data_IF_042120796427
#
_entry.id   IF_042120796427
#
_cell.length_a   1.000
_cell.length_b   1.000
_cell.length_c   1.000
_cell.angle_alpha   90.00
_cell.angle_beta   90.00
_cell.angle_gamma   90.00
#
_symmetry.space_group_name_H-M   'P 1'
#
loop_
_entity.id
_entity.type
_entity.pdbx_description
1 polymer ?
#
# COMPACT_ATOMS: atom_id res chain seq x y z
N UNK A 1 45.96 36.27 -0.41
CA UNK A 1 44.71 35.36 -0.26
C UNK A 1 45.44 34.16 -0.83
N UNK A 2 45.34 33.25 0.78
CA UNK A 2 45.88 31.47 0.44
C UNK A 2 44.62 31.16 -0.06
N UNK A 3 45.16 30.19 -0.74
CA UNK A 3 43.81 29.01 -1.59
C UNK A 3 43.39 28.06 -0.13
N UNK A 4 42.24 27.56 -0.18
CA UNK A 4 42.23 26.53 0.76
C UNK A 4 42.54 25.55 0.42
N UNK A 5 43.51 24.90 1.70
CA UNK A 5 44.13 23.64 1.29
C UNK A 5 43.20 22.08 1.22
N UNK A 6 42.83 21.74 0.40
CA UNK A 6 42.38 20.02 0.43
C UNK A 6 42.46 19.23 2.06
N UNK A 7 41.81 19.07 3.06
CA UNK A 7 42.53 17.70 4.06
C UNK A 7 42.69 16.44 2.61
N UNK A 8 43.44 15.66 3.57
CA UNK A 8 43.84 14.58 2.94
C UNK A 8 42.46 13.84 3.13
N UNK A 9 42.44 12.95 2.21
CA UNK A 9 41.38 12.03 2.16
C UNK A 9 40.91 10.91 3.24
N UNK A 10 40.05 10.95 3.92
CA UNK A 10 39.95 9.35 4.89
C UNK A 10 39.68 8.87 3.54
N UNK A 11 40.41 7.59 3.31
CA UNK A 11 40.42 6.52 2.98
C UNK A 11 39.45 5.55 3.25
N UNK A 12 38.01 5.71 2.75
CA UNK A 12 36.98 4.68 3.36
C UNK A 12 37.74 3.39 3.91
N UNK A 13 37.94 2.58 5.40
CA UNK A 13 38.45 1.22 5.93
C UNK A 13 37.12 0.65 4.83
N UNK A 14 37.18 -0.19 4.21
CA UNK A 14 36.77 -1.74 3.33
C UNK A 14 36.70 -2.24 4.95
N UNK A 15 35.78 -2.03 5.90
CA UNK A 15 35.35 -3.54 6.54
C UNK A 15 35.03 -4.60 5.95
N UNK A 16 35.74 -5.39 6.58
CA UNK A 16 35.65 -6.74 5.57
C UNK A 16 33.89 -6.71 5.88
N UNK A 17 33.17 -7.62 4.49
CA UNK A 17 31.97 -7.53 4.03
C UNK A 17 31.65 -8.98 5.23
N UNK A 18 30.87 -8.83 6.24
CA UNK A 18 30.92 -10.16 6.81
C UNK A 18 29.42 -10.89 6.51
N UNK A 19 29.58 -11.71 5.23
CA UNK A 19 28.25 -12.46 4.97
C UNK A 19 27.22 -13.01 5.39
N UNK A 20 26.08 -12.96 5.90
CA UNK A 20 25.08 -13.63 6.70
C UNK A 20 25.00 -14.83 6.65
N UNK A 21 25.54 -15.35 6.43
CA UNK A 21 25.58 -17.40 5.53
C UNK A 21 25.71 -17.71 6.92
N UNK A 22 26.53 -18.05 7.88
CA UNK A 22 26.54 -18.36 9.01
C UNK A 22 26.22 -17.31 10.22
N UNK A 23 25.64 -17.76 11.29
CA UNK A 23 25.92 -16.87 12.59
C UNK A 23 26.96 -17.21 13.66
N UNK A 24 27.75 -16.31 13.73
CA UNK A 24 28.61 -16.11 14.74
C UNK A 24 28.06 -16.70 15.94
N UNK A 25 28.25 -17.59 16.17
CA UNK A 25 27.52 -18.15 18.26
C UNK A 25 27.87 -16.82 18.87
N UNK A 26 27.26 -15.66 18.82
CA UNK A 26 27.05 -14.82 19.68
C UNK A 26 26.09 -15.93 21.28
N UNK A 27 26.49 -15.27 22.01
CA UNK A 27 26.18 -15.94 23.39
C UNK A 27 24.79 -14.81 23.50
N UNK A 28 24.17 -13.62 22.94
CA UNK A 28 23.29 -13.25 23.23
C UNK A 28 22.12 -13.61 21.78
N UNK A 29 20.82 -14.12 22.32
CA UNK A 29 20.01 -14.52 21.55
C UNK A 29 18.98 -13.24 21.19
N UNK A 30 18.71 -12.68 19.57
CA UNK A 30 18.12 -11.40 19.71
C UNK A 30 16.75 -11.80 20.25
N UNK A 31 15.80 -10.58 20.53
CA UNK A 31 14.51 -10.46 21.40
C UNK A 31 13.59 -10.93 20.56
N UNK A 32 13.07 -12.42 21.01
CA UNK A 32 12.06 -12.57 20.41
C UNK A 32 10.57 -11.89 20.04
N UNK A 33 10.29 -12.37 18.77
CA UNK A 33 8.73 -11.56 18.78
C UNK A 33 7.97 -12.58 18.87
N UNK A 34 6.97 -12.11 19.93
CA UNK A 34 5.18 -12.91 20.27
C UNK A 34 4.58 -12.24 19.44
N UNK A 35 4.25 -12.93 18.34
CA UNK A 35 3.43 -12.23 17.08
C UNK A 35 1.94 -12.64 17.53
N UNK A 36 1.54 -11.59 17.66
CA UNK A 36 0.15 -11.85 18.38
C UNK A 36 -0.32 -11.72 19.89
N UNK A 37 0.59 -11.08 20.24
CA UNK A 37 0.20 -11.04 21.77
C UNK A 37 -0.05 -8.87 22.01
N UNK A 38 -1.66 -8.85 22.68
CA UNK A 38 -1.73 -7.84 22.50
C UNK A 38 -1.09 -6.53 23.28
N UNK A 39 -0.48 -7.52 24.00
CA UNK A 39 0.76 -6.27 25.20
C UNK A 39 2.03 -6.18 24.16
N UNK A 40 2.08 -4.60 23.18
CA UNK A 40 3.43 -4.41 22.76
C UNK A 40 4.78 -4.45 23.50
N UNK A 41 4.69 -4.72 24.77
CA UNK A 41 5.75 -4.70 25.78
C UNK A 41 6.78 -6.59 25.70
N UNK A 42 5.06 -7.62 25.56
CA UNK A 42 5.42 -8.73 25.80
C UNK A 42 5.68 -9.55 23.82
N UNK A 43 4.68 -9.04 23.20
CA UNK A 43 5.15 -8.73 21.56
C UNK A 43 6.21 -8.53 21.32
N UNK A 44 7.01 -7.81 21.84
CA UNK A 44 8.58 -7.11 21.71
C UNK A 44 8.34 -6.37 20.87
N UNK A 45 9.76 -5.55 20.46
CA UNK A 45 9.65 -4.68 19.06
C UNK A 45 10.20 -4.85 17.93
N UNK A 46 10.43 -4.50 16.47
CA UNK A 46 10.90 -4.97 15.71
C UNK A 46 12.05 -4.76 15.14
N UNK A 47 13.07 -5.14 15.26
CA UNK A 47 14.17 -4.63 15.32
C UNK A 47 15.20 -5.42 13.53
N UNK A 48 15.01 -4.51 12.78
CA UNK A 48 16.07 -5.05 11.37
C UNK A 48 17.32 -4.04 11.32
N UNK A 49 18.10 -4.03 12.46
CA UNK A 49 19.57 -3.30 12.18
C UNK A 49 20.27 -3.75 11.63
N UNK A 50 21.25 -3.05 10.97
CA UNK A 50 22.27 -3.26 10.23
C UNK A 50 23.55 -3.03 11.20
N UNK A 51 23.47 -2.67 12.14
CA UNK A 51 24.87 -2.14 13.16
C UNK A 51 24.91 -3.40 13.90
N UNK A 52 24.48 -3.55 14.91
CA UNK A 52 24.70 -4.71 16.45
C UNK A 52 23.27 -5.72 15.21
N UNK A 53 24.28 -7.02 14.67
CA UNK A 53 23.49 -7.73 13.99
C UNK A 53 23.05 -8.67 15.27
N UNK A 54 23.43 -9.00 16.35
CA UNK A 54 22.77 -9.80 17.76
C UNK A 54 21.44 -9.26 18.05
N UNK A 55 21.26 -7.83 17.67
CA UNK A 55 20.19 -7.42 18.36
C UNK A 55 18.81 -7.36 16.96
N UNK A 56 19.34 -8.42 16.11
CA UNK A 56 18.46 -8.69 14.63
C UNK A 56 17.22 -9.02 15.30
N UNK A 57 15.87 -9.27 14.84
CA UNK A 57 15.00 -10.24 15.20
C UNK A 57 14.05 -10.15 13.61
N UNK A 58 14.38 -9.28 12.82
CA UNK A 58 13.52 -9.62 11.71
C UNK A 58 14.21 -9.32 10.49
N UNK A 59 14.10 -10.16 9.55
CA UNK A 59 14.69 -10.07 7.69
C UNK A 59 14.44 -9.05 7.10
N UNK A 60 15.58 -8.57 6.17
CA UNK A 60 15.00 -7.33 5.86
C UNK A 60 15.99 -6.39 6.88
N UNK A 61 14.98 -4.70 6.21
CA UNK A 61 16.08 -3.83 6.53
C UNK A 61 14.57 -2.78 7.00
N UNK A 62 14.78 -1.85 7.89
CA UNK A 62 13.50 -0.51 8.18
C UNK A 62 13.52 0.14 6.88
N UNK A 63 12.67 0.55 6.39
CA UNK A 63 12.35 2.24 5.35
C UNK A 63 12.34 1.14 4.46
N UNK A 64 11.79 0.07 4.04
CA UNK A 64 11.07 -0.45 2.93
C UNK A 64 11.94 -0.36 1.84
N UNK A 65 11.21 -0.76 0.36
CA UNK A 65 11.89 0.18 -0.15
C UNK A 65 13.17 1.18 -0.52
N UNK A 66 13.22 2.36 0.32
CA UNK A 66 13.60 3.22 0.07
C UNK A 66 15.25 2.84 1.15
N UNK A 67 15.00 1.75 1.38
CA UNK A 67 16.82 1.30 2.25
C UNK A 67 17.97 1.14 1.36
N UNK A 68 17.60 1.36 -0.06
CA UNK A 68 18.46 1.07 -1.14
C UNK A 68 19.10 2.84 -1.47
N UNK A 69 18.08 3.74 -1.48
CA UNK A 69 18.34 5.09 -1.47
C UNK A 69 19.27 5.47 0.00
N UNK A 70 18.92 5.24 1.14
CA UNK A 70 19.96 5.42 2.08
C UNK A 70 20.81 4.47 2.32
N UNK A 71 21.21 3.36 1.70
CA UNK A 71 22.53 2.51 0.92
C UNK A 71 23.99 3.41 0.22
N UNK A 72 22.93 4.44 -0.51
CA UNK A 72 23.55 5.36 -1.86
C UNK A 72 24.27 6.21 -0.99
N UNK A 73 23.12 7.18 -0.12
CA UNK A 73 23.68 8.16 0.72
C UNK A 73 24.33 8.29 1.65
N UNK A 74 24.85 6.53 2.47
CA UNK A 74 25.64 6.28 2.82
C UNK A 74 27.16 6.06 2.32
N UNK A 75 27.11 5.49 1.11
CA UNK A 75 27.65 4.94 -0.17
C UNK A 75 28.63 6.35 -0.75
N UNK A 76 27.89 7.63 -0.78
CA UNK A 76 28.17 9.00 -0.91
C UNK A 76 29.06 9.77 -0.22
N UNK A 77 28.05 9.17 1.29
CA UNK A 77 28.96 10.19 2.29
C UNK A 77 28.12 10.88 2.63
N UNK A 78 26.86 11.21 2.03
CA UNK A 78 25.94 11.80 2.11
C UNK A 78 25.21 11.71 3.60
N UNK A 79 25.28 10.52 4.17
CA UNK A 79 24.47 10.15 5.58
C UNK A 79 26.02 8.96 5.94
N UNK A 80 26.21 9.30 7.76
CA UNK A 80 26.67 8.49 8.40
C UNK A 80 26.80 7.04 8.37
N UNK A 81 27.00 5.98 8.46
CA UNK A 81 26.94 4.86 8.65
C UNK A 81 25.97 4.30 10.05
N UNK A 82 26.52 5.00 10.73
CA UNK A 82 26.28 4.93 12.76
C UNK A 82 25.08 5.96 12.40
N UNK A 83 24.61 6.84 11.56
CA UNK A 83 23.65 7.65 12.12
C UNK A 83 22.45 6.87 12.46
N UNK A 84 21.89 7.45 13.69
CA UNK A 84 20.64 7.05 14.75
C UNK A 84 19.50 8.24 13.81
N UNK A 85 18.22 8.41 13.78
CA UNK A 85 17.32 9.17 13.61
C UNK A 85 16.95 9.30 14.79
N UNK A 86 17.10 10.83 15.03
CA UNK A 86 16.42 11.27 16.08
C UNK A 86 15.05 11.65 15.52
N UNK A 87 14.30 10.56 16.81
CA UNK A 87 12.60 10.25 16.60
C UNK A 87 11.83 11.58 17.97
N UNK A 88 12.54 12.42 18.35
CA UNK A 88 12.11 13.64 18.75
C UNK A 88 10.76 14.57 18.16
N UNK A 89 9.36 14.20 18.55
CA UNK A 89 8.45 15.33 18.29
C UNK A 89 8.03 14.08 17.11
N UNK A 90 8.27 13.10 16.99
CA UNK A 90 7.64 12.15 15.77
C UNK A 90 6.68 11.93 16.33
N UNK A 91 6.03 11.32 17.44
CA UNK A 91 4.61 10.79 17.86
C UNK A 91 3.64 11.55 16.84
N UNK A 92 2.87 10.07 16.59
CA UNK A 92 1.41 10.33 16.31
C UNK A 92 0.65 11.68 16.53
N UNK A 93 -0.36 12.31 15.37
CA UNK A 93 -0.83 13.68 15.76
C UNK A 93 -2.04 12.63 16.64
N UNK A 94 -2.86 11.55 16.05
CA UNK A 94 -3.56 10.85 17.20
C UNK A 94 -3.37 10.03 16.82
N UNK A 95 -4.23 9.71 18.27
CA UNK A 95 -3.93 8.05 18.51
C UNK A 95 -5.23 6.96 17.82
N UNK A 96 -4.23 5.68 17.35
CA UNK A 96 -5.28 4.99 16.55
C UNK A 96 -5.33 3.68 17.14
N UNK A 97 -6.63 2.85 17.93
CA UNK A 97 -5.97 1.48 18.60
C UNK A 97 -5.35 1.73 20.31
N UNK A 98 -5.23 0.85 20.40
CA UNK A 98 -5.44 -0.64 20.49
C UNK A 98 -6.46 -1.04 20.43
N UNK A 99 -6.45 -1.74 19.04
CA UNK A 99 -7.95 -2.54 18.80
C UNK A 99 -7.50 -4.37 19.20
N UNK A 100 -8.87 -5.11 20.22
CA UNK A 100 -8.46 -6.26 20.54
C UNK A 100 -8.02 -7.27 18.84
N UNK A 101 -8.28 -6.84 17.96
CA UNK A 101 -7.90 -7.81 16.51
C UNK A 101 -6.22 -7.30 16.61
N UNK A 102 -5.76 -6.61 16.90
CA UNK A 102 -4.27 -6.47 16.84
C UNK A 102 -3.53 -7.67 17.88
N UNK A 103 -3.92 -8.35 18.53
CA UNK A 103 -3.69 -9.25 19.32
C UNK A 103 -4.37 -10.20 18.73
N UNK A 104 -4.79 -10.92 17.42
CA UNK A 104 -4.92 -11.89 16.64
C UNK A 104 -4.23 -12.63 15.68
N UNK A 105 -3.41 -13.06 15.86
CA UNK A 105 -2.15 -13.30 15.18
C UNK A 105 -2.15 -13.70 13.87
N UNK A 106 -3.39 -14.64 13.25
CA UNK A 106 -4.08 -14.37 11.74
C UNK A 106 -4.63 -13.30 11.08
N UNK A 107 -5.33 -12.52 11.78
CA UNK A 107 -6.06 -11.30 11.43
C UNK A 107 -5.22 -10.37 10.53
N UNK A 108 -4.08 -9.57 11.41
CA UNK A 108 -2.85 -8.76 10.53
C UNK A 108 -1.33 -9.52 10.47
N UNK A 109 -1.19 -9.80 9.27
CA UNK A 109 -0.04 -10.46 9.25
C UNK A 109 0.95 -9.67 8.08
N UNK A 110 0.63 -8.40 7.49
CA UNK A 110 1.03 -7.45 6.40
C UNK A 110 1.40 -6.52 6.75
N UNK A 111 1.29 -5.88 8.08
CA UNK A 111 2.04 -4.45 8.97
C UNK A 111 1.82 -5.05 10.44
N UNK A 112 2.89 -3.95 10.78
CA UNK A 112 2.64 -4.09 12.63
C UNK A 112 1.74 -3.42 13.06
N UNK A 113 0.98 -3.81 13.64
CA UNK A 113 -0.09 -2.70 14.49
C UNK A 113 0.54 -1.86 15.21
N UNK A 114 1.33 -2.30 16.35
CA UNK A 114 2.15 -1.11 17.29
C UNK A 114 3.37 -0.82 16.17
N UNK A 115 3.02 -0.27 15.10
CA UNK A 115 4.52 0.40 14.33
C UNK A 115 4.31 2.17 14.78
N UNK A 116 3.08 2.63 15.03
CA UNK A 116 3.11 3.48 15.58
C UNK A 116 4.59 4.98 16.08
N UNK A 117 4.64 3.46 16.80
CA UNK A 117 5.93 4.07 18.19
C UNK A 117 5.28 5.27 18.34
N UNK A 118 4.53 5.35 19.49
CA UNK A 118 4.89 6.27 21.09
C UNK A 118 6.40 6.29 21.44
N UNK A 119 6.41 7.51 21.63
CA UNK A 119 7.99 7.83 21.99
C UNK A 119 8.49 7.39 23.33
N UNK A 120 7.30 6.84 24.20
CA UNK A 120 7.71 5.91 25.11
C UNK A 120 7.54 4.74 24.88
N UNK A 121 7.04 4.00 23.94
CA UNK A 121 6.95 2.63 23.77
C UNK A 121 8.92 2.30 23.70
N UNK A 122 9.03 1.15 24.24
CA UNK A 122 10.83 0.79 24.28
C UNK A 122 11.59 1.68 23.70
N UNK A 123 11.39 3.09 24.65
CA UNK A 123 12.43 4.03 25.41
C UNK A 123 13.91 3.46 25.78
N UNK A 124 13.20 2.93 26.84
CA UNK A 124 14.73 2.16 27.56
C UNK A 124 15.48 1.28 26.32
N UNK A 125 14.73 0.23 25.91
CA UNK A 125 15.58 -0.89 24.93
C UNK A 125 16.25 0.25 23.63
N UNK A 126 15.91 1.61 23.05
CA UNK A 126 16.78 2.99 22.25
C UNK A 126 17.53 2.74 23.41
N UNK A 127 17.78 3.06 24.83
CA UNK A 127 18.51 3.66 25.42
C UNK A 127 19.70 2.65 25.58
N UNK A 128 19.46 1.25 25.70
CA UNK A 128 20.46 0.40 25.87
C UNK A 128 20.87 -0.03 24.32
N UNK A 129 20.76 0.86 23.35
CA UNK A 129 21.58 0.89 22.17
C UNK A 129 20.68 0.49 20.74
N UNK A 130 19.24 -0.53 21.02
CA UNK A 130 18.75 -1.60 20.31
C UNK A 130 18.00 0.17 18.89
N UNK A 131 18.20 -0.38 17.80
CA UNK A 131 17.72 0.45 16.40
C UNK A 131 16.15 -0.18 16.01
N UNK A 132 15.18 0.79 17.36
CA UNK A 132 14.20 0.56 16.89
C UNK A 132 13.57 1.52 16.20
N UNK A 133 12.68 1.79 14.97
CA UNK A 133 12.04 2.26 14.53
C UNK A 133 10.81 2.40 14.19
N UNK A 134 10.20 3.47 13.39
CA UNK A 134 8.40 3.10 13.59
C UNK A 134 8.64 2.41 11.47
N UNK A 135 7.46 2.10 11.88
CA UNK A 135 6.70 1.28 10.62
C UNK A 135 5.58 2.01 10.14
N UNK A 136 5.07 2.79 11.00
CA UNK A 136 3.81 3.41 10.73
C UNK A 136 4.11 4.73 11.31
N UNK A 137 3.80 5.77 10.39
CA UNK A 137 3.75 7.54 10.79
C UNK A 137 2.29 8.39 10.56
N UNK A 138 1.84 8.84 11.69
CA UNK A 138 0.53 9.23 11.53
C UNK A 138 0.48 10.96 11.52
N UNK A 139 -0.25 11.76 11.04
CA UNK A 139 0.22 13.11 10.62
C UNK A 139 -1.19 13.76 10.45
N UNK A 140 -1.31 15.15 10.38
CA UNK A 140 -2.58 15.88 9.85
C UNK A 140 -2.13 16.70 8.73
N UNK A 141 -3.23 16.95 7.42
CA UNK A 141 -2.55 17.98 6.45
C UNK A 141 -3.99 18.26 5.72
N UNK A 142 -3.79 19.47 4.62
CA UNK A 142 -4.93 20.18 4.11
C UNK A 142 -4.56 18.88 2.91
N UNK A 143 -5.30 18.49 1.42
CA UNK A 143 -5.45 17.82 0.43
C UNK A 143 -6.16 18.76 -0.52
N UNK A 144 -5.25 19.44 -1.03
CA UNK A 144 -6.48 20.44 -2.52
C UNK A 144 -6.34 19.57 -3.65
N UNK A 145 -7.54 18.86 -4.30
CA UNK A 145 -7.81 18.03 -5.31
C UNK A 145 -8.71 18.68 -5.88
N UNK A 146 -8.47 18.81 -7.40
CA UNK A 146 -9.25 20.31 -8.28
C UNK A 146 -10.43 19.72 -8.48
N UNK A 147 -10.47 18.07 -8.74
CA UNK A 147 -11.94 17.29 -9.13
C UNK A 147 -13.04 17.89 -7.96
N UNK A 148 -12.72 17.98 -6.65
CA UNK A 148 -13.59 18.46 -5.66
C UNK A 148 -13.95 20.16 -5.87
N UNK A 149 -13.26 20.27 -6.49
CA UNK A 149 -13.44 22.33 -6.15
C UNK A 149 -14.57 22.31 -7.86
N UNK A 150 -14.86 21.37 -8.69
CA UNK A 150 -15.45 21.05 -9.47
C UNK A 150 -16.76 20.23 -9.11
N UNK A 151 -16.50 19.28 -8.39
CA UNK A 151 -17.98 18.72 -7.49
C UNK A 151 -18.43 19.54 -6.45
N UNK A 152 -18.05 20.50 -5.78
CA UNK A 152 -18.48 21.75 -4.92
C UNK A 152 -19.42 22.73 -6.14
N UNK A 153 -18.67 23.36 -7.02
CA UNK A 153 -19.12 24.12 -8.37
C UNK A 153 -20.24 23.12 -8.60
N UNK A 154 -20.46 22.32 -8.96
CA UNK A 154 -21.67 21.44 -9.55
C UNK A 154 -22.44 21.19 -8.46
N UNK A 155 -22.30 21.23 -7.04
CA UNK A 155 -23.08 20.95 -6.11
C UNK A 155 -23.23 19.71 -5.36
N UNK A 156 -22.04 18.84 -6.01
CA UNK A 156 -21.82 17.72 -5.63
C UNK A 156 -21.65 17.41 -3.93
N UNK A 157 -20.23 18.35 -3.75
CA UNK A 157 -20.14 18.45 -2.56
C UNK A 157 -20.50 20.15 -2.17
N UNK A 158 -20.15 20.19 -0.61
CA UNK A 158 -20.21 21.39 0.23
C UNK A 158 -19.46 21.24 1.27
N UNK A 159 -18.68 22.85 1.08
CA UNK A 159 -17.69 23.38 2.25
C UNK A 159 -18.52 23.48 3.48
N UNK A 160 -18.17 22.74 4.19
CA UNK A 160 -18.45 22.97 5.82
C UNK A 160 -17.67 23.53 6.95
N UNK A 161 -16.49 23.98 6.42
CA UNK A 161 -15.75 24.45 7.15
C UNK A 161 -14.57 23.10 8.35
N UNK A 162 -15.20 21.66 8.30
CA UNK A 162 -14.70 20.81 9.12
C UNK A 162 -14.00 19.74 8.35
N UNK A 163 -14.95 19.29 7.76
CA UNK A 163 -14.29 18.43 6.74
C UNK A 163 -13.86 18.88 4.94
N UNK A 164 -14.33 20.19 4.56
CA UNK A 164 -13.91 20.76 3.59
C UNK A 164 -13.53 21.95 4.00
N UNK A 165 -12.61 22.54 4.47
CA UNK A 165 -12.01 23.91 4.91
C UNK A 165 -12.73 25.11 4.11
N UNK A 166 -12.62 26.58 4.64
CA UNK A 166 -13.26 27.45 3.87
C UNK A 166 -12.40 27.60 2.56
N UNK A 167 -11.55 26.72 1.91
CA UNK A 167 -10.72 27.25 0.83
C UNK A 167 -11.42 26.08 -0.38
N UNK A 168 -11.79 24.95 0.42
CA UNK A 168 -12.43 23.85 -0.34
C UNK A 168 -11.18 22.86 -0.26
N UNK A 169 -10.27 22.56 0.57
CA UNK A 169 -9.55 21.57 0.63
C UNK A 169 -9.73 20.77 2.02
N UNK A 170 -9.57 18.92 1.79
CA UNK A 170 -10.07 18.26 2.72
C UNK A 170 -9.21 18.62 3.58
N UNK A 171 -9.72 18.65 4.96
CA UNK A 171 -9.06 18.16 6.51
C UNK A 171 -8.91 16.67 6.39
N UNK A 172 -7.71 16.16 6.81
CA UNK A 172 -7.37 14.57 6.46
C UNK A 172 -6.31 14.04 7.56
N UNK A 173 -6.86 13.38 8.58
CA UNK A 173 -5.39 12.18 8.87
C UNK A 173 -5.63 11.48 8.02
N UNK A 174 -3.75 11.72 8.29
CA UNK A 174 -3.25 10.51 7.24
C UNK A 174 -2.20 9.73 7.88
N UNK A 175 -2.14 8.24 7.72
CA UNK A 175 -1.12 7.33 7.90
C UNK A 175 -0.64 7.00 7.12
N UNK A 176 0.90 6.80 7.07
CA UNK A 176 1.79 6.24 5.81
C UNK A 176 2.16 5.08 6.80
N UNK A 177 2.50 3.70 6.44
CA UNK A 177 2.69 2.41 6.75
C UNK A 177 3.37 1.47 5.72
N UNK A 178 4.82 1.04 6.44
CA UNK A 178 5.66 -0.03 5.65
C UNK A 178 4.92 -1.51 5.81
N UNK A 179 5.35 -1.87 5.19
CA UNK A 179 5.13 -3.61 5.22
C UNK A 179 5.79 -3.93 5.91
N UNK A 180 5.34 -4.95 7.08
CA UNK A 180 5.98 -5.78 8.02
C UNK A 180 5.23 -7.49 7.89
N UNK A 181 5.95 -8.32 7.21
CA UNK A 181 5.37 -9.32 7.37
C UNK A 181 5.43 -10.65 8.05
N UNK A 182 4.39 -11.49 8.71
CA UNK A 182 4.65 -12.41 9.77
C UNK A 182 4.66 -13.68 8.63
N UNK A 183 5.63 -14.05 8.26
CA UNK A 183 5.89 -15.43 7.29
C UNK A 183 4.94 -16.59 7.88
N UNK A 184 5.08 -16.95 9.15
CA UNK A 184 4.10 -18.18 9.24
C UNK A 184 2.20 -17.56 8.62
N UNK A 185 2.22 -17.05 9.17
CA UNK A 185 0.56 -15.76 9.03
C UNK A 185 0.63 -15.42 7.64
N UNK A 186 1.47 -15.13 6.96
CA UNK A 186 1.54 -14.90 5.36
C UNK A 186 1.47 -16.65 4.38
N UNK A 187 2.44 -17.60 4.91
CA UNK A 187 2.12 -18.68 4.55
C UNK A 187 0.39 -19.17 4.54
N UNK A 188 0.32 -19.46 5.78
CA UNK A 188 -1.23 -19.54 5.78
C UNK A 188 -2.40 -19.19 5.36
N UNK A 189 -2.10 -17.59 4.94
CA UNK A 189 -3.27 -16.61 4.00
C UNK A 189 -3.07 -17.52 3.00
N UNK A 190 -1.87 -17.80 2.33
CA UNK A 190 -1.95 -18.68 0.51
C UNK A 190 -1.83 -19.90 0.69
N UNK A 191 -2.25 -20.61 2.01
CA UNK A 191 -2.18 -21.71 1.71
C UNK A 191 -0.87 -22.72 1.17
N UNK A 192 0.16 -22.02 1.78
CA UNK A 192 1.22 -22.68 1.19
C UNK A 192 2.23 -23.05 2.27
N UNK A 193 2.84 -24.13 2.05
CA UNK A 193 3.76 -24.32 3.75
C UNK A 193 4.75 -22.99 3.46
N UNK A 194 5.30 -22.81 4.66
CA UNK A 194 5.94 -21.83 5.12
C UNK A 194 7.58 -21.91 4.06
N UNK A 195 7.52 -23.37 4.38
CA UNK A 195 9.48 -23.27 3.74
C UNK A 195 9.32 -23.09 2.14
N UNK A 196 8.52 -23.37 1.91
CA UNK A 196 8.17 -23.00 -0.29
C UNK A 196 7.91 -21.14 -0.44
N UNK A 197 7.25 -21.24 0.67
CA UNK A 197 6.92 -19.30 0.36
C UNK A 197 8.49 -18.46 0.61
N UNK A 198 9.37 -19.41 1.80
CA UNK A 198 10.73 -18.51 2.14
C UNK A 198 11.48 -18.87 1.21
N UNK A 199 11.55 -19.99 0.53
CA UNK A 199 12.32 -20.64 -0.65
C UNK A 199 12.18 -20.05 -2.05
N UNK A 200 10.93 -19.42 -1.95
CA UNK A 200 10.15 -18.77 -3.49
C UNK A 200 10.86 -17.49 -3.25
N UNK A 201 10.45 -16.72 -2.22
CA UNK A 201 11.04 -15.35 -1.74
C UNK A 201 12.63 -15.24 -1.89
N UNK A 202 13.31 -16.39 -1.48
CA UNK A 202 14.26 -16.38 -1.68
C UNK A 202 15.40 -16.39 -2.79
N UNK A 203 14.20 -17.53 -4.19
CA UNK A 203 15.00 -17.14 -5.36
C UNK A 203 14.63 -16.49 -5.64
N UNK A 204 13.26 -15.80 -6.17
CA UNK A 204 12.89 -14.63 -6.62
C UNK A 204 13.15 -13.56 -6.85
N UNK A 205 14.20 -12.77 -5.58
CA UNK A 205 14.81 -11.74 -5.18
C UNK A 205 15.94 -11.77 -5.07
N UNK A 206 15.82 -12.71 -6.10
CA UNK A 206 17.62 -13.51 -6.82
C UNK A 206 18.65 -13.65 -5.51
N UNK A 207 18.14 -14.44 -4.51
CA UNK A 207 18.86 -14.48 -3.55
C UNK A 207 19.34 -13.29 -2.29
N UNK A 208 18.80 -12.03 -2.58
CA UNK A 208 18.96 -11.10 -1.68
C UNK A 208 19.07 -11.28 -0.48
N UNK A 209 18.00 -12.23 0.39
CA UNK A 209 17.54 -12.23 1.83
C UNK A 209 17.91 -13.77 1.85
N UNK A 210 19.42 -14.28 2.56
CA UNK A 210 19.73 -15.17 2.50
C UNK A 210 18.93 -16.11 4.43
N UNK A 211 18.53 -14.98 4.95
CA UNK A 211 18.26 -15.35 6.21
C UNK A 211 16.79 -15.91 6.26
N UNK A 212 16.07 -15.99 4.68
CA UNK A 212 14.62 -16.67 4.88
C UNK A 212 15.05 -18.40 4.76
N UNK A 213 15.82 -18.93 4.46
CA UNK A 213 16.65 -19.67 3.95
C UNK A 213 17.64 -20.43 5.59
N UNK A 214 18.16 -19.50 6.23
CA UNK A 214 19.49 -19.74 6.69
C UNK A 214 18.73 -19.53 8.34
N UNK A 215 17.74 -18.88 8.43
CA UNK A 215 17.54 -18.22 9.71
C UNK A 215 16.17 -18.27 10.12
N UNK A 216 15.02 -19.78 10.30
CA UNK A 216 14.31 -20.27 10.93
C UNK A 216 14.02 -19.71 11.82
N UNK A 217 14.04 -18.95 12.80
CA UNK A 217 13.70 -18.54 13.66
C UNK A 217 13.49 -16.98 13.71
N UNK A 218 13.80 -16.27 13.03
CA UNK A 218 13.52 -15.84 12.40
C UNK A 218 11.56 -15.55 11.73
N UNK A 219 10.75 -14.97 12.03
CA UNK A 219 9.98 -14.79 11.43
C UNK A 219 9.03 -13.87 11.02
N UNK A 220 9.57 -12.57 11.07
CA UNK A 220 9.19 -11.78 10.61
C UNK A 220 9.96 -10.93 9.70
N UNK A 221 9.36 -10.74 8.05
CA UNK A 221 10.26 -10.28 7.07
C UNK A 221 9.54 -8.52 6.77
N UNK A 222 10.36 -7.95 6.81
CA UNK A 222 10.42 -6.50 5.81
C UNK A 222 10.81 -6.54 4.41
N UNK A 223 9.83 -6.79 3.60
CA UNK A 223 10.24 -6.69 1.80
C UNK A 223 10.06 -5.08 1.57
N UNK A 224 11.33 -5.00 1.14
CA UNK A 224 11.68 -3.47 0.31
C UNK A 224 10.54 -3.24 -1.09
N UNK A 225 8.97 -3.56 -0.67
CA UNK A 225 7.72 -3.52 -1.62
C UNK A 225 7.38 -1.75 -1.22
N UNK A 226 6.49 -1.74 -2.04
CA UNK A 226 5.64 -0.09 -1.56
C UNK A 226 4.50 -0.59 -0.42
N UNK A 227 4.71 0.13 0.16
CA UNK A 227 3.52 0.02 1.30
C UNK A 227 2.09 1.20 0.88
N UNK A 228 1.46 1.88 2.27
CA UNK A 228 0.24 2.00 1.93
C UNK A 228 0.00 3.44 2.22
N UNK A 229 -0.56 4.17 2.19
CA UNK A 229 -0.91 5.46 2.80
C UNK A 229 -2.91 5.67 3.03
N UNK A 230 -3.19 5.48 4.40
CA UNK A 230 -4.35 5.36 4.25
C UNK A 230 -4.82 7.50 4.85
N UNK A 231 -6.07 7.76 4.09
CA UNK A 231 -6.39 9.07 4.59
C UNK A 231 -7.60 8.69 5.11
N UNK A 232 -8.04 9.85 5.86
CA UNK A 232 -9.21 9.60 6.99
C UNK A 232 -9.86 10.65 6.91
N UNK A 233 -11.12 10.87 6.58
CA UNK A 233 -12.14 12.35 6.77
C UNK A 233 -12.72 11.85 7.83
N UNK A 234 -13.04 12.87 8.82
CA UNK A 234 -14.20 12.77 10.11
C UNK A 234 -13.74 12.41 10.90
N UNK A 235 -14.30 12.40 11.86
CA UNK A 235 -14.11 11.44 13.56
C UNK A 235 -13.19 10.50 13.38
N UNK A 236 -12.14 9.77 14.00
CA UNK A 236 -11.70 8.96 13.99
C UNK A 236 -12.37 7.81 14.79
N UNK A 237 -13.23 8.20 15.72
CA UNK A 237 -13.82 7.55 16.64
C UNK A 237 -15.35 6.75 15.89
N UNK A 238 -15.77 7.32 14.48
CA UNK A 238 -16.74 7.00 13.75
C UNK A 238 -16.24 5.70 13.42
N UNK A 239 -14.93 5.18 12.98
CA UNK A 239 -14.33 4.28 12.22
C UNK A 239 -15.27 2.97 12.70
N UNK A 240 -15.30 3.26 14.09
CA UNK A 240 -15.15 1.60 14.90
C UNK A 240 -17.09 2.04 15.36
N UNK A 241 -17.83 2.72 15.31
CA UNK A 241 -18.90 3.00 15.86
C UNK A 241 -19.68 2.22 15.14
N UNK A 242 -20.67 1.54 15.48
CA UNK A 242 -21.27 0.84 14.45
C UNK A 242 -23.03 1.54 14.29
N UNK A 243 -23.17 2.78 14.70
CA UNK A 243 -24.36 4.06 14.79
C UNK A 243 -23.91 5.10 13.84
N UNK A 244 -22.83 4.55 13.33
CA UNK A 244 -22.03 6.47 12.40
C UNK A 244 -22.03 5.37 11.29
N UNK A 245 -22.35 6.09 9.96
CA UNK A 245 -21.83 5.34 8.67
C UNK A 245 -20.02 5.50 8.47
N UNK A 246 -19.65 4.45 8.13
CA UNK A 246 -18.27 4.06 7.20
C UNK A 246 -18.36 4.35 5.98
N UNK A 247 -17.86 4.66 5.02
CA UNK A 247 -17.40 4.71 3.62
C UNK A 247 -15.71 4.25 3.47
N UNK A 248 -15.48 3.18 2.75
CA UNK A 248 -13.74 3.09 2.36
C UNK A 248 -13.88 2.59 0.93
N UNK A 249 -12.63 2.86 0.56
CA UNK A 249 -12.33 3.11 -1.00
C UNK A 249 -10.90 2.85 -0.35
N UNK A 250 -10.46 1.28 -1.44
CA UNK A 250 -9.34 1.09 -1.19
C UNK A 250 -8.82 0.47 -2.75
N UNK A 251 -7.78 1.51 -2.98
CA UNK A 251 -7.09 2.11 -4.33
C UNK A 251 -5.58 1.37 -4.46
N UNK A 252 -5.64 0.59 -5.34
CA UNK A 252 -4.16 0.11 -5.82
C UNK A 252 -3.86 1.20 -6.97
N UNK A 253 -2.75 1.74 -7.06
CA UNK A 253 -1.39 2.88 -7.50
C UNK A 253 -2.02 2.27 -8.92
N UNK A 254 -2.41 3.55 -9.67
CA UNK A 254 -2.04 3.66 -10.73
C UNK A 254 -1.59 4.98 -11.72
N UNK A 255 0.17 5.40 -11.73
CA UNK A 255 0.80 6.51 -11.69
C UNK A 255 0.54 7.12 -12.93
N UNK A 256 0.13 6.57 -14.70
CA UNK A 256 -0.89 7.33 -15.16
C UNK A 256 -1.64 7.84 -15.14
N UNK A 257 -2.68 7.32 -14.34
CA UNK A 257 -4.28 7.75 -14.44
C UNK A 257 -4.27 8.89 -13.17
N UNK A 258 -3.66 8.41 -11.72
CA UNK A 258 -3.19 8.74 -10.43
C UNK A 258 -3.00 10.07 -10.86
N UNK A 259 -2.32 10.26 -11.18
CA UNK A 259 -1.03 11.71 -11.84
C UNK A 259 -1.55 12.42 -12.69
N UNK A 260 -1.30 11.43 -13.69
CA UNK A 260 -1.22 12.87 -15.26
C UNK A 260 -2.69 12.36 -16.16
N UNK A 261 -3.83 11.25 -15.24
CA UNK A 261 -5.09 11.95 -15.77
C UNK A 261 -5.63 11.07 -17.70
N UNK A 262 -4.29 9.77 -17.34
CA UNK A 262 -4.90 9.12 -18.64
C UNK A 262 -6.19 8.15 -18.58
N UNK A 263 -6.50 8.82 -19.58
CA UNK A 263 -8.18 8.23 -20.36
C UNK A 263 -8.09 6.82 -20.49
N UNK A 264 -7.28 5.88 -20.30
CA UNK A 264 -7.34 4.52 -20.72
C UNK A 264 -8.23 3.58 -19.77
N UNK A 265 -7.95 3.94 -18.31
CA UNK A 265 -8.90 3.21 -17.62
C UNK A 265 -9.71 4.25 -16.56
N UNK A 266 -10.44 3.64 -15.60
CA UNK A 266 -10.89 3.92 -14.69
C UNK A 266 -10.39 4.82 -13.08
N UNK A 267 -9.10 4.62 -12.88
CA UNK A 267 -8.49 4.37 -11.86
C UNK A 267 -8.25 6.14 -10.88
N UNK A 268 -7.83 7.38 -11.87
CA UNK A 268 -8.25 8.36 -11.40
C UNK A 268 -10.05 8.68 -10.72
N UNK A 269 -10.95 8.25 -11.97
CA UNK A 269 -12.08 8.82 -11.88
C UNK A 269 -12.92 8.09 -10.68
N UNK A 270 -12.29 6.72 -10.29
CA UNK A 270 -13.19 5.74 -9.37
C UNK A 270 -12.28 6.13 -8.04
N UNK A 271 -11.44 6.61 -7.90
CA UNK A 271 -10.58 7.14 -6.93
C UNK A 271 -11.18 8.61 -6.77
N UNK A 272 -11.21 9.81 -7.16
CA UNK A 272 -12.23 10.58 -6.98
C UNK A 272 -13.26 10.36 -6.64
N UNK A 273 -14.11 9.86 -7.39
CA UNK A 273 -16.14 9.37 -6.94
C UNK A 273 -15.96 8.75 -5.14
N UNK A 274 -14.43 7.37 -4.63
CA UNK A 274 -14.61 7.46 -4.19
C UNK A 274 -14.72 8.31 -3.03
N UNK A 275 -13.38 9.04 -3.03
CA UNK A 275 -13.09 10.20 -2.34
C UNK A 275 -14.86 11.57 -2.04
N UNK A 276 -15.30 11.15 -2.97
CA UNK A 276 -16.57 12.62 -2.83
C UNK A 276 -17.44 11.58 -1.50
N UNK A 277 -17.87 10.08 -2.18
CA UNK A 277 -18.43 9.18 -0.79
C UNK A 277 -18.32 9.87 0.33
N UNK A 278 -16.64 9.10 0.30
CA UNK A 278 -16.07 9.50 1.74
C UNK A 278 -15.95 10.94 2.54
N UNK A 279 -16.50 12.03 1.89
CA UNK A 279 -16.60 13.24 1.91
C UNK A 279 -17.95 13.48 2.81
N UNK A 280 -18.72 13.35 1.61
CA UNK A 280 -20.29 13.12 1.94
C UNK A 280 -20.71 12.13 3.36
N UNK A 281 -20.33 11.27 3.49
CA UNK A 281 -20.20 10.20 4.50
C UNK A 281 -19.73 10.90 6.00
N UNK A 282 -18.94 11.35 5.65
CA UNK A 282 -17.97 12.51 7.35
C UNK A 282 -18.64 13.41 7.47
N UNK A 283 -19.22 14.23 6.22
CA UNK A 283 -20.38 15.51 6.38
C UNK A 283 -21.50 15.14 7.36
N UNK A 284 -21.82 13.89 7.04
CA UNK A 284 -23.39 13.23 7.55
C UNK A 284 -23.04 12.65 9.18
N UNK A 285 -21.93 13.33 9.70
CA UNK A 285 -21.42 13.12 11.13
C UNK A 285 -20.30 11.21 11.28
N UNK A 286 -20.62 10.69 10.10
CA UNK A 286 -19.69 9.36 9.76
C UNK A 286 -17.80 9.16 9.52
N UNK A 287 -17.51 8.74 9.39
CA UNK A 287 -16.21 8.85 8.61
C UNK A 287 -15.92 8.25 7.25
N UNK A 288 -14.98 9.06 6.33
CA UNK A 288 -14.44 8.27 5.60
C UNK A 288 -13.31 7.60 5.31
N UNK A 289 -12.91 7.35 4.76
CA UNK A 289 -11.95 5.99 4.41
C UNK A 289 -11.22 5.95 3.36
N UNK A 290 -10.03 6.25 2.96
CA UNK A 290 -9.51 5.96 1.46
C UNK A 290 -7.85 5.23 2.05
N UNK A 291 -7.69 4.29 1.56
CA UNK A 291 -6.44 3.43 1.30
C UNK A 291 -6.03 3.22 0.21
N UNK A 292 -4.60 3.94 0.07
CA UNK A 292 -4.11 4.08 -1.07
C UNK A 292 -2.89 3.06 -0.90
N UNK A 293 -2.76 1.72 -1.60
CA UNK A 293 -1.57 0.72 -1.86
C UNK A 293 -1.04 0.86 -3.12
N UNK A 294 0.57 0.99 -2.67
CA UNK A 294 1.27 0.80 -3.89
C UNK A 294 1.73 -0.28 -4.73
N UNK A 295 0.43 -0.85 -5.49
CA UNK A 295 0.58 -1.96 -6.08
C UNK A 295 0.43 -1.72 -7.55
N UNK A 296 1.41 -0.86 -8.34
CA UNK A 296 1.46 -0.67 -9.64
C UNK A 296 0.96 -1.88 -10.67
N UNK A 297 0.13 -1.49 -11.39
CA UNK A 297 0.02 -2.62 -13.30
C UNK A 297 -1.00 -3.63 -12.53
N UNK A 298 -1.29 -3.84 -11.48
CA UNK A 298 -1.74 -5.20 -10.72
C UNK A 298 -0.60 -5.98 -10.15
N UNK A 299 0.16 -5.07 -9.42
CA UNK A 299 1.76 -5.33 -8.80
C UNK A 299 2.67 -6.33 -10.07
N UNK A 300 2.39 -6.27 -11.34
CA UNK A 300 3.32 -6.23 -12.28
C UNK A 300 4.39 -5.42 -12.55
N UNK A 301 4.16 -4.14 -12.47
CA UNK A 301 4.98 -3.13 -12.54
C UNK A 301 4.82 -2.05 -13.57
N UNK A 302 5.37 -1.21 -14.18
CA UNK A 302 4.90 0.04 -15.01
C UNK A 302 5.19 -0.18 -16.27
N UNK A 303 6.56 -0.92 -16.54
CA UNK A 303 7.15 -1.13 -17.60
C UNK A 303 6.16 -2.34 -18.29
N UNK A 304 6.03 -3.61 -17.72
CA UNK A 304 4.95 -4.85 -17.70
C UNK A 304 3.45 -3.61 -18.11
N UNK A 305 2.77 -3.08 -17.69
CA UNK A 305 1.83 -2.20 -17.78
C UNK A 305 1.75 -1.92 -19.34
N UNK A 306 2.69 -1.20 -19.48
CA UNK A 306 2.96 -0.83 -20.85
C UNK A 306 3.39 -0.98 -22.34
N UNK A 307 4.07 -2.62 -21.64
CA UNK A 307 4.09 -3.46 -22.75
C UNK A 307 2.84 -4.47 -23.22
N UNK A 308 1.93 -4.24 -22.18
CA UNK A 308 0.42 -5.33 -22.14
C UNK A 308 -0.64 -3.59 -22.99
N UNK A 309 -0.26 -2.46 -22.92
CA UNK A 309 -1.03 -1.58 -23.49
C UNK A 309 -0.21 -1.94 -25.21
N UNK A 310 0.44 -1.81 -24.99
CA UNK A 310 0.93 -1.87 -26.60
C UNK A 310 0.43 -3.07 -27.00
N UNK A 311 0.62 -4.06 -26.77
CA UNK A 311 0.42 -5.08 -27.22
C UNK A 311 -0.85 -5.53 -27.58
N UNK A 312 -1.88 -4.45 -26.49
CA UNK A 312 -3.11 -4.73 -26.84
C UNK A 312 -3.44 -3.55 -28.30
N UNK A 313 -3.15 -2.57 -28.09
CA UNK A 313 -3.10 -1.17 -29.46
C UNK A 313 -2.38 -2.37 -30.79
N UNK A 314 -1.75 -2.53 -31.08
CA UNK A 314 -0.91 -3.57 -31.85
C UNK A 314 -1.60 -4.97 -32.59
N UNK A 315 -2.30 -5.48 -31.67
CA UNK A 315 -2.70 -6.68 -32.25
C UNK A 315 -3.84 -6.36 -33.63
N UNK A 316 -3.85 -7.39 -33.99
CA UNK A 316 -5.44 -7.60 -35.09
C UNK A 316 -6.17 -7.03 -34.48
N UNK A 317 -7.23 -5.80 -35.24
CA UNK A 317 -8.61 -5.36 -34.43
C UNK A 317 -8.73 -4.58 -33.22
N UNK A 318 -7.23 -3.83 -32.91
CA UNK A 318 -7.12 -3.02 -32.42
C UNK A 318 -7.22 -3.44 -30.56
N UNK A 319 -7.38 -1.99 -29.95
CA UNK A 319 -7.75 -2.65 -28.12
C UNK A 319 -9.03 -3.12 -27.94
N UNK A 320 -9.17 -4.46 -27.84
CA UNK A 320 -10.58 -4.81 -27.66
C UNK A 320 -10.90 -5.55 -26.08
N UNK A 321 -12.26 -5.24 -25.99
CA UNK A 321 -12.49 -5.77 -24.71
C UNK A 321 -12.31 -7.06 -24.55
N UNK A 322 -12.97 -7.96 -25.44
CA UNK A 322 -12.65 -9.39 -25.16
C UNK A 322 -11.06 -10.45 -25.02
N UNK A 323 -10.51 -9.41 -25.83
CA UNK A 323 -8.93 -10.23 -25.74
C UNK A 323 -8.06 -9.45 -24.35
N UNK A 324 -8.80 -8.29 -23.81
CA UNK A 324 -8.08 -7.63 -22.83
C UNK A 324 -7.15 -8.56 -21.73
N UNK A 325 -7.67 -9.16 -21.12
CA UNK A 325 -7.08 -10.46 -20.19
C UNK A 325 -6.35 -11.14 -20.52
N UNK A 326 -6.56 -11.96 -21.87
CA UNK A 326 -5.78 -12.88 -22.80
C UNK A 326 -4.38 -12.13 -23.39
N UNK A 327 -4.52 -10.86 -23.41
CA UNK A 327 -3.23 -9.69 -23.75
C UNK A 327 -2.50 -9.66 -22.24
N UNK A 328 -3.53 -9.33 -21.43
CA UNK A 328 -2.30 -9.43 -20.09
C UNK A 328 -1.78 -10.36 -19.66
N UNK A 329 -2.31 -11.93 -20.01
CA UNK A 329 -2.08 -12.95 -19.77
C UNK A 329 -0.58 -13.40 -20.66
N UNK A 330 -0.61 -13.34 -21.77
CA UNK A 330 0.21 -13.81 -22.95
C UNK A 330 1.52 -12.79 -22.59
N UNK A 331 1.46 -11.62 -21.61
CA UNK A 331 2.74 -10.67 -21.45
C UNK A 331 2.96 -11.01 -20.20
N UNK A 332 2.62 -10.71 -19.34
CA UNK A 332 2.95 -11.19 -17.93
C UNK A 332 2.61 -12.51 -17.51
N UNK A 333 2.50 -13.86 -18.17
CA UNK A 333 2.11 -14.83 -17.84
C UNK A 333 1.27 -15.02 -16.64
N UNK A 334 0.70 -14.00 -16.07
CA UNK A 334 -0.67 -14.27 -15.30
C UNK A 334 -1.66 -12.86 -15.57
N UNK A 335 -2.90 -12.69 -15.12
CA UNK A 335 -3.94 -11.83 -15.55
C UNK A 335 -3.78 -11.19 -13.61
N UNK A 336 -3.46 -11.01 -12.74
CA UNK A 336 -3.44 -10.40 -11.81
C UNK A 336 -2.62 -10.90 -10.78
N UNK A 337 -1.61 -10.55 -10.17
CA UNK A 337 -0.41 -10.36 -9.29
C UNK A 337 -0.65 -9.91 -8.12
N UNK A 338 -1.58 -8.94 -7.75
CA UNK A 338 -2.10 -8.28 -6.32
C UNK A 338 -2.69 -9.74 -5.28
N UNK A 339 -2.16 -9.70 -4.48
CA UNK A 339 -2.66 -10.71 -3.59
C UNK A 339 -3.31 -9.32 -2.32
N UNK A 340 -4.71 -9.66 -2.50
CA UNK A 340 -6.06 -8.84 -2.38
C UNK A 340 -6.25 -9.57 -0.80
N UNK A 341 -5.73 -10.62 -0.66
CA UNK A 341 -5.91 -11.32 0.87
C UNK A 341 -5.31 -10.92 1.63
N UNK A 342 -4.31 -9.76 1.85
CA UNK A 342 -3.91 -9.16 2.68
C UNK A 342 -4.15 -7.57 2.86
N UNK A 343 -5.30 -7.25 2.07
CA UNK A 343 -5.39 -5.88 2.43
C UNK A 343 -6.62 -5.36 3.30
N UNK A 344 -7.01 -6.62 3.79
CA UNK A 344 -8.34 -6.24 4.56
C UNK A 344 -7.41 -6.00 6.17
N UNK A 345 -5.86 -6.10 6.04
CA UNK A 345 -5.26 -6.03 7.29
C UNK A 345 -4.49 -4.75 7.80
N UNK A 346 -4.98 -3.81 7.14
CA UNK A 346 -4.99 -2.08 7.59
C UNK A 346 -6.59 -2.04 7.95
N UNK A 347 -7.16 -2.53 7.21
CA UNK A 347 -8.89 -1.80 8.19
C UNK A 347 -9.24 -2.79 9.40
N UNK A 348 -8.44 -3.90 9.54
CA UNK A 348 -8.19 -4.55 11.25
C UNK A 348 -7.07 -3.76 11.79
N UNK A 349 -6.23 -3.11 11.16
CA UNK A 349 -5.67 -2.19 11.89
C UNK A 349 -6.55 -0.73 12.47
N UNK A 350 -7.26 -0.42 11.63
CA UNK A 350 -8.19 0.69 11.80
C UNK A 350 -9.28 0.35 13.22
N UNK A 351 -9.45 -1.05 12.63
CA UNK A 351 -10.56 -2.10 14.38
C UNK A 351 -11.99 -1.55 13.43
N UNK A 352 -11.96 -1.22 12.19
CA UNK A 352 -12.94 -1.82 10.90
C UNK A 352 -13.49 -3.28 11.16
N UNK A 353 -14.85 -3.28 11.49
CA UNK A 353 -15.66 -4.83 11.69
C UNK A 353 -16.96 -4.55 10.45
N UNK A 354 -17.42 -3.02 10.05
CA UNK A 354 -18.46 -2.94 9.56
C UNK A 354 -17.91 -1.77 8.41
N UNK A 355 -18.36 -1.98 6.64
CA UNK A 355 -18.14 -0.92 6.28
C UNK A 355 -20.08 -0.44 5.64
N UNK A 356 -20.50 0.54 5.72
CA UNK A 356 -21.89 0.76 5.18
C UNK A 356 -21.74 1.20 3.57
N UNK A 357 -20.68 1.43 2.99
CA UNK A 357 -20.12 1.68 1.78
C UNK A 357 -19.46 1.56 1.33
N UNK A 358 -19.00 0.43 0.94
CA UNK A 358 -17.29 -0.07 0.01
C UNK A 358 -17.71 0.08 -1.61
N UNK A 359 -17.15 1.15 -1.74
CA UNK A 359 -16.36 1.72 -3.06
C UNK A 359 -15.41 1.03 -3.97
N UNK A 360 -16.11 -0.04 -4.49
CA UNK A 360 -15.51 -1.01 -5.36
C UNK A 360 -16.47 -1.80 -5.86
N UNK A 361 -15.91 -1.88 -7.27
CA UNK A 361 -16.54 -2.81 -8.19
C UNK A 361 -15.60 -4.10 -8.26
N UNK A 362 -14.50 -4.26 -7.79
CA UNK A 362 -13.34 -5.35 -7.72
C UNK A 362 -13.69 -7.09 -6.53
N UNK A 363 -14.48 -8.09 -6.70
CA UNK A 363 -14.95 -8.85 -6.29
C UNK A 363 -13.91 -9.49 -5.45
N UNK A 364 -13.19 -9.88 -5.83
CA UNK A 364 -11.29 -10.04 -5.71
C UNK A 364 -11.71 -9.36 -3.98
N UNK A 365 -11.18 -7.87 -3.72
CA UNK A 365 -11.58 -7.00 -3.21
C UNK A 365 -12.46 -7.01 -2.09
N UNK A 366 -14.08 -7.44 -2.54
CA UNK A 366 -14.69 -7.43 -1.97
C UNK A 366 -14.98 -9.06 -1.27
N UNK A 367 -14.57 -10.08 -1.85
CA UNK A 367 -14.53 -11.46 -0.88
C UNK A 367 -13.17 -11.08 0.02
N UNK A 368 -11.98 -10.84 0.06
CA UNK A 368 -11.05 -10.74 0.41
C UNK A 368 -11.47 -10.10 1.73
N UNK A 369 -12.21 -9.08 1.91
CA UNK A 369 -12.94 -8.04 2.77
C UNK A 369 -13.56 -8.85 3.25
N UNK A 370 -14.80 -9.43 3.42
CA UNK A 370 -15.92 -10.36 3.66
C UNK A 370 -15.55 -11.63 4.29
N UNK A 371 -14.31 -11.96 3.63
CA UNK A 371 -13.50 -13.50 4.28
C UNK A 371 -12.88 -13.50 5.79
N UNK A 372 -12.21 -11.79 5.51
CA UNK A 372 -11.20 -11.26 7.06
C UNK A 372 -12.26 -11.26 7.87
N UNK A 373 -13.32 -11.05 7.79
CA UNK A 373 -14.79 -11.04 8.87
C UNK A 373 -15.20 -9.49 9.09
N UNK A 374 -15.06 -8.71 7.64
CA UNK A 374 -15.55 -7.37 7.80
C UNK A 374 -16.91 -7.35 7.09
N UNK A 375 -18.11 -6.75 7.74
CA UNK A 375 -19.31 -6.68 6.92
C UNK A 375 -19.34 -5.53 6.00
N UNK A 376 -19.89 -5.60 5.02
CA UNK A 376 -20.43 -4.83 3.42
C UNK A 376 -21.28 -5.16 3.79
N UNK A 377 -22.42 -3.98 3.83
CA UNK A 377 -23.48 -3.72 3.92
C UNK A 377 -23.71 -2.91 2.09
N UNK A 378 -23.41 -2.04 1.57
CA UNK A 378 -23.37 -1.64 0.49
C UNK A 378 -22.18 -1.40 -0.56
N UNK A 379 -22.11 -2.18 -1.87
CA UNK A 379 -21.30 -1.64 -2.43
C UNK A 379 -21.53 -0.93 -3.62
N UNK A 380 -20.67 0.25 -4.04
CA UNK A 380 -20.60 1.50 -4.67
C UNK A 380 -19.93 1.26 -5.80
N UNK A 381 -21.14 1.36 -6.74
CA UNK A 381 -20.20 1.14 -8.31
C UNK A 381 -19.53 2.92 -8.98
N UNK A 382 -18.86 2.86 -9.88
CA UNK A 382 -18.45 4.36 -10.63
C UNK A 382 -19.64 4.52 -11.22
N UNK A 383 -20.58 6.05 -11.45
CA UNK A 383 -21.29 5.87 -12.33
C UNK A 383 -20.56 6.15 -13.53
N UNK A 384 -21.06 5.87 -14.47
CA UNK A 384 -21.52 5.58 -16.21
C UNK A 384 -20.45 7.29 -16.84
N UNK A 385 -21.14 8.10 -16.20
CA UNK A 385 -20.88 9.62 -16.52
C UNK A 385 -19.03 9.77 -16.11
N UNK A 386 -18.53 9.28 -15.93
CA UNK A 386 -18.05 9.18 -14.74
C UNK A 386 -16.16 8.47 -15.97
N UNK A 387 -16.93 7.15 -16.41
CA UNK A 387 -16.16 6.26 -17.35
C UNK A 387 -15.92 7.27 -18.88
N UNK A 388 -14.51 7.01 -19.06
CA UNK A 388 -13.87 8.05 -20.04
C UNK A 388 -14.26 6.69 -21.07
N UNK A 389 -14.48 7.41 -21.96
CA UNK A 389 -14.52 7.03 -23.66
C UNK A 389 -13.69 5.58 -23.95
N UNK A 390 -12.65 6.15 -23.84
CA UNK A 390 -11.15 4.92 -24.21
C UNK A 390 -11.07 3.92 -23.02
N UNK A 391 -11.88 4.12 -21.62
CA UNK A 391 -11.90 3.31 -20.35
C UNK A 391 -13.01 2.49 -20.69
N UNK A 392 -13.94 2.45 -21.58
CA UNK A 392 -14.66 1.56 -22.24
C UNK A 392 -14.56 0.08 -22.38
N UNK A 393 -13.31 -0.20 -22.95
CA UNK A 393 -12.67 -1.73 -23.21
C UNK A 393 -12.53 -2.41 -21.68
N UNK A 394 -11.29 -1.46 -21.20
CA UNK A 394 -11.21 -2.13 -19.66
C UNK A 394 -12.69 -2.54 -18.82
N UNK A 395 -13.38 -1.55 -18.61
CA UNK A 395 -14.89 -1.54 -18.28
C UNK A 395 -15.47 -2.65 -18.78
N UNK A 396 -16.04 -2.94 -19.82
CA UNK A 396 -16.89 -4.12 -20.20
C UNK A 396 -16.25 -5.27 -20.29
N UNK A 397 -15.10 -5.31 -20.44
CA UNK A 397 -13.69 -7.23 -19.84
C UNK A 397 -13.87 -7.27 -19.11
N UNK A 398 -13.90 -6.20 -17.81
CA UNK A 398 -14.25 -6.54 -16.45
C UNK A 398 -15.47 -6.63 -16.03
N UNK A 399 -16.66 -6.09 -16.79
CA UNK A 399 -17.97 -6.77 -16.71
C UNK A 399 -18.49 -8.24 -17.03
N UNK A 400 -17.75 -8.26 -18.14
CA UNK A 400 -17.81 -9.56 -18.61
C UNK A 400 -17.25 -10.84 -17.60
N UNK A 401 -15.95 -10.21 -17.00
CA UNK A 401 -14.70 -11.46 -16.14
C UNK A 401 -15.95 -11.49 -14.69
N UNK A 402 -16.91 -10.88 -14.74
CA UNK A 402 -17.65 -10.98 -13.54
C UNK A 402 -17.42 -10.05 -12.46
N UNK A 403 -16.60 -9.21 -12.65
CA UNK A 403 -16.94 -7.71 -11.69
C UNK A 403 -18.45 -7.12 -11.61
N UNK A 404 -18.54 -6.36 -10.28
CA UNK A 404 -19.77 -6.10 -9.61
C UNK A 404 -20.40 -4.63 -10.64
N UNK A 405 -21.29 -4.91 -10.84
CA UNK A 405 -22.17 -3.91 -12.13
C UNK A 405 -23.31 -3.83 -11.74
N UNK A 406 -24.21 -2.49 -11.34
CA UNK A 406 -25.83 -2.70 -11.40
C UNK A 406 -26.17 -2.62 -12.46
N UNK A 407 -25.80 -2.68 -13.87
CA UNK A 407 -25.94 -2.42 -15.17
C UNK A 407 -25.72 -3.77 -15.79
N UNK A 408 -26.17 -3.69 -17.13
CA UNK A 408 -25.94 -5.22 -18.11
C UNK A 408 -24.48 -5.43 -17.87
N UNK A 409 -24.65 -6.83 -17.90
CA UNK A 409 -23.27 -7.56 -18.18
C UNK A 409 -22.79 -7.43 -19.93
N UNK A 410 -21.58 -7.01 -20.79
CA UNK A 410 -21.99 -7.13 -21.80
C UNK A 410 -21.95 -8.78 -22.70
N UNK A 411 -22.55 -9.17 -23.63
CA UNK A 411 -22.20 -10.27 -24.54
C UNK A 411 -21.11 -10.10 -25.28
N UNK A 412 -21.03 -11.20 -25.68
CA UNK A 412 -19.87 -11.76 -26.77
C UNK A 412 -19.45 -10.44 -27.79
N UNK A 413 -20.91 -10.83 -28.51
CA UNK A 413 -21.12 -9.52 -29.68
C UNK A 413 -20.34 -7.77 -29.14
N UNK A 414 -20.89 -7.45 -28.21
CA UNK A 414 -20.62 -6.11 -27.57
C UNK A 414 -19.18 -5.79 -27.21
N UNK A 415 -18.54 -6.99 -26.75
CA UNK A 415 -17.00 -7.13 -26.32
C UNK A 415 -16.81 -6.99 -27.19
N UNK A 416 -16.53 -7.69 -28.48
CA UNK A 416 -16.22 -7.68 -30.05
C UNK A 416 -16.21 -6.11 -30.62
N UNK A 417 -16.85 -5.77 -30.39
CA UNK A 417 -17.34 -4.22 -30.74
C UNK A 417 -16.78 -2.93 -30.10
N UNK A 418 -16.72 -3.24 -28.64
CA UNK A 418 -16.06 -2.20 -28.14
C UNK A 418 -14.31 -2.16 -28.02
N UNK A 419 -14.15 -1.21 -29.17
CA UNK A 419 -12.90 -0.80 -29.60
C UNK A 419 -12.25 0.23 -28.92
N UNK A 420 -10.69 0.12 -28.39
CA UNK A 420 -10.37 1.74 -28.14
C UNK A 420 -9.95 2.03 -29.03
N UNK A 421 -9.33 3.45 -28.57
CA UNK A 421 -8.59 4.60 -29.80
C UNK A 421 -7.28 3.56 -30.37
N UNK A 422 -7.46 3.92 -31.89
CA UNK A 422 -6.30 3.35 -32.55
C UNK A 422 -4.99 3.56 -32.85
N UNK A 423 -3.26 3.25 -32.57
CA UNK A 423 -2.71 3.34 -32.07
C UNK A 423 -1.79 4.84 -32.88
N UNK A 424 -2.76 4.80 -34.35
CA UNK A 424 -2.25 6.33 -34.85
C UNK A 424 -3.08 7.50 -34.79
N UNK A 425 -3.99 7.53 -33.61
CA UNK A 425 -4.79 8.17 -33.85
C UNK A 425 -4.70 9.29 -31.93
N UNK A 426 -4.12 8.08 -31.77
CA UNK A 426 -3.12 8.87 -30.04
C UNK A 426 -2.25 10.01 -30.35
N UNK A 427 -1.92 10.30 -31.97
CA UNK A 427 -0.79 11.31 -32.04
C UNK A 427 -1.92 12.67 -33.29
N UNK A 428 -2.63 12.26 -33.65
CA UNK A 428 -3.58 12.75 -34.35
C UNK A 428 -5.09 13.84 -34.05
N UNK A 429 -4.64 13.72 -32.88
CA UNK A 429 -6.29 14.78 -32.29
C UNK A 429 -5.87 15.97 -32.42
N UNK A 430 -5.29 16.73 -33.80
CA UNK A 430 -5.79 17.61 -34.22
C UNK A 430 -6.28 18.89 -33.63
N UNK A 431 -5.63 20.02 -32.83
CA UNK A 431 -7.01 21.22 -32.07
C UNK A 431 -7.38 21.32 -33.14
N UNK A 432 -8.77 21.34 -33.31
CA UNK A 432 -9.85 21.89 -33.70
C UNK A 432 -10.71 23.03 -33.24
#
# INVERSE_FOLDING_TARGET
MKSPRRQPGHKPSHKHIVLTSHPRRSSEQPLAIQWGDPNPNERGPIIATLGNRTHRNAIGTHSGGYAIYRALAIASGTLDHDHRADLTNTSPTVSIGPYPIWGAPDKIVSLDPFGTLDHNLFAELREEGYDIRPSIAITKAHINIPELQEAVADGRLQIDGEIMNQTGELVVTKAAIEPVWYLPGIAQRFGVPESDLRRTLFEQTGGMFPELVTRPDLQVFLPPIGGLTVYILGDIEAITDPDRPLAVRIHDECNGSDVFGSDICTCRPYLVHGIEVAVATAQAGGAGVIIYARKEGRALGEVTKFLVYNARKRQAGGDRADTYFTRTECVAGVQDMRFQELMPDVMHWLGITRIDQFVSMSNLKYDAVVQSGIEIVERISIPEALIPADAQVEMNAKKAAGYFTEGDVPDEAELSQTIGRQYEDVAREDVE
#
